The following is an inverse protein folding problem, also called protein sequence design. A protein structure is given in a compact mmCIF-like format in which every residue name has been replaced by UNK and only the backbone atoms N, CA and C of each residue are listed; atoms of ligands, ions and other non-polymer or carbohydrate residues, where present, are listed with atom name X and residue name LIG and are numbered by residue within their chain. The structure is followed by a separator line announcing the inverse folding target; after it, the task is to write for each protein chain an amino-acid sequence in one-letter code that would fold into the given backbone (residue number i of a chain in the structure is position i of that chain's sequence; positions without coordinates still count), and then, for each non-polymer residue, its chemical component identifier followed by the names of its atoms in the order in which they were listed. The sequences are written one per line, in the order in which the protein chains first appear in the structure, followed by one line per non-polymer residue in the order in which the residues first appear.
data_IF_286452547484
#
_entry.id   IF_286452547484
#
_cell.length_a   1.000
_cell.length_b   1.000
_cell.length_c   1.000
_cell.angle_alpha   90.00
_cell.angle_beta   90.00
_cell.angle_gamma   90.00
#
_symmetry.space_group_name_H-M   'P 1'
#
loop_
_entity.id
_entity.type
_entity.pdbx_description
1 polymer ?
#
# COMPACT_ATOMS: atom_id res chain seq x y z
N UNK A 1 17.41 -29.23 -1.88
CA UNK A 1 17.93 -28.49 -3.03
C UNK A 1 17.22 -26.98 -3.24
N UNK A 2 16.09 -26.50 -2.76
CA UNK A 2 15.85 -25.29 -3.04
C UNK A 2 16.40 -24.38 -1.70
N UNK A 3 16.93 -24.83 -0.54
CA UNK A 3 17.59 -24.07 0.53
C UNK A 3 18.89 -23.48 -0.26
N UNK A 4 19.56 -23.54 -0.94
CA UNK A 4 20.80 -23.16 -1.78
C UNK A 4 21.04 -22.32 -2.68
N UNK A 5 19.71 -22.01 -3.14
CA UNK A 5 19.06 -20.50 -4.12
C UNK A 5 18.81 -19.23 -3.29
N UNK A 6 18.40 -19.53 -2.18
CA UNK A 6 17.66 -18.56 -1.33
C UNK A 6 18.93 -17.71 -0.36
N UNK A 7 20.17 -18.94 0.22
CA UNK A 7 21.16 -18.40 0.72
C UNK A 7 22.24 -17.36 -0.17
N UNK A 8 22.49 -18.50 -1.71
CA UNK A 8 23.58 -17.59 -2.46
C UNK A 8 23.22 -16.59 -3.08
N UNK A 9 21.74 -16.13 -3.45
CA UNK A 9 21.09 -14.83 -3.64
C UNK A 9 20.27 -14.15 -3.17
N UNK A 10 20.31 -13.73 -1.95
CA UNK A 10 19.03 -13.53 -1.03
C UNK A 10 18.42 -11.76 -1.72
N UNK A 11 18.86 -11.19 -2.06
CA UNK A 11 18.71 -9.94 -2.90
C UNK A 11 17.57 -10.58 -3.98
N UNK A 12 17.86 -11.30 -5.03
CA UNK A 12 16.89 -11.65 -6.02
C UNK A 12 15.82 -12.50 -5.60
N UNK A 13 15.75 -13.55 -4.43
CA UNK A 13 15.04 -14.46 -3.50
C UNK A 13 14.00 -13.08 -3.19
N UNK A 14 14.04 -12.32 -2.12
CA UNK A 14 13.44 -11.41 -1.77
C UNK A 14 12.92 -10.58 -2.87
N UNK A 15 13.52 -10.05 -4.13
CA UNK A 15 12.60 -9.44 -5.06
C UNK A 15 11.47 -10.03 -5.78
N UNK A 16 11.98 -11.16 -6.02
CA UNK A 16 11.07 -12.02 -6.70
C UNK A 16 9.62 -12.46 -5.51
N UNK A 17 9.79 -12.80 -4.68
CA UNK A 17 8.96 -13.01 -3.52
C UNK A 17 8.18 -11.50 -3.81
N UNK A 18 8.76 -10.03 -3.32
CA UNK A 18 8.11 -9.21 -2.99
C UNK A 18 7.27 -8.70 -4.45
N UNK A 19 8.16 -8.66 -5.42
CA UNK A 19 7.67 -9.07 -6.95
C UNK A 19 5.75 -9.40 -7.04
N UNK A 20 6.06 -11.11 -6.85
CA UNK A 20 4.58 -11.64 -6.40
C UNK A 20 3.50 -11.25 -5.58
N UNK A 21 4.31 -10.67 -4.01
CA UNK A 21 3.23 -10.57 -3.24
C UNK A 21 2.71 -9.61 -3.69
N UNK A 22 2.81 -8.38 -4.47
CA UNK A 22 3.22 -6.97 -4.86
C UNK A 22 1.86 -7.46 -5.75
N UNK A 23 2.24 -8.47 -6.91
CA UNK A 23 0.93 -8.43 -7.83
C UNK A 23 0.06 -9.42 -7.61
N UNK A 24 0.49 -10.24 -7.12
CA UNK A 24 -1.26 -11.16 -5.93
C UNK A 24 -2.09 -9.66 -5.31
N UNK A 25 -1.33 -8.99 -4.08
CA UNK A 25 -2.42 -8.03 -3.58
C UNK A 25 -3.10 -7.01 -4.83
N UNK A 26 -2.11 -6.25 -5.48
CA UNK A 26 -2.90 -5.66 -6.67
C UNK A 26 -4.09 -6.27 -7.65
N UNK A 27 -3.75 -7.53 -8.07
CA UNK A 27 -4.95 -8.71 -8.67
C UNK A 27 -6.29 -8.30 -7.58
N UNK A 28 -5.89 -8.55 -5.98
CA UNK A 28 -6.96 -8.35 -5.53
C UNK A 28 -7.35 -7.53 -5.05
N UNK A 29 -7.17 -6.67 -5.04
CA UNK A 29 -7.51 -4.94 -4.91
C UNK A 29 -8.46 -4.37 -6.37
N UNK A 30 -7.98 -4.91 -7.40
CA UNK A 30 -8.57 -4.70 -8.42
C UNK A 30 -9.74 -5.77 -8.87
N UNK A 31 -9.86 -6.98 -8.45
CA UNK A 31 -11.13 -7.58 -8.35
C UNK A 31 -11.81 -7.77 -7.42
N UNK A 32 -11.47 -7.02 -5.98
CA UNK A 32 -12.28 -7.06 -4.68
C UNK A 32 -13.01 -5.85 -4.84
N UNK A 33 -12.60 -4.47 -5.44
CA UNK A 33 -12.59 -2.96 -4.96
C UNK A 33 -13.90 -2.91 -6.73
N UNK A 34 -14.94 -1.76 -5.83
CA UNK A 34 -15.80 -1.35 -7.54
C UNK A 34 -14.88 0.03 -7.79
N UNK A 35 -14.62 -0.27 -9.04
CA UNK A 35 -13.88 1.01 -9.36
C UNK A 35 -14.46 1.94 -9.85
N UNK A 36 -15.74 1.80 -10.28
CA UNK A 36 -16.72 2.84 -10.72
C UNK A 36 -17.32 3.61 -9.74
N UNK A 37 -17.54 2.61 -8.44
CA UNK A 37 -18.44 3.24 -7.10
C UNK A 37 -17.37 4.43 -6.29
N UNK A 38 -15.63 3.77 -6.79
CA UNK A 38 -14.77 4.72 -6.03
C UNK A 38 -14.55 5.99 -6.92
N UNK A 39 -14.58 6.01 -8.11
CA UNK A 39 -15.19 7.00 -8.76
C UNK A 39 -15.83 7.86 -8.59
N UNK A 40 -17.19 7.38 -8.57
CA UNK A 40 -18.26 8.22 -7.93
C UNK A 40 -18.25 9.20 -6.73
N UNK A 41 -17.44 8.52 -6.32
CA UNK A 41 -17.31 9.22 -4.65
C UNK A 41 -16.53 10.10 -4.60
N UNK A 42 -15.26 9.39 -5.61
CA UNK A 42 -14.39 10.66 -5.78
C UNK A 42 -15.00 12.44 -6.41
N UNK A 43 -15.67 12.22 -7.29
CA UNK A 43 -16.66 12.68 -8.11
C UNK A 43 -17.82 13.33 -6.98
N UNK A 44 -18.02 12.80 -6.23
CA UNK A 44 -19.45 13.85 -5.41
C UNK A 44 -18.72 14.55 -4.08
N UNK A 45 -17.37 13.44 -3.84
CA UNK A 45 -16.30 14.67 -2.64
C UNK A 45 -16.03 15.75 -3.42
N UNK A 46 -15.68 15.95 -4.40
CA UNK A 46 -15.15 16.97 -4.97
C UNK A 46 -16.18 18.38 -5.77
N UNK A 47 -17.55 18.01 -5.83
CA UNK A 47 -18.28 19.05 -5.92
C UNK A 47 -19.00 19.48 -4.78
N UNK A 48 -18.86 18.21 -3.53
CA UNK A 48 -19.27 18.62 -2.08
C UNK A 48 -18.07 20.12 -1.76
N UNK A 49 -16.85 19.70 -2.11
CA UNK A 49 -15.83 20.62 -2.02
C UNK A 49 -16.24 22.08 -2.52
N UNK A 50 -16.65 22.22 -3.72
CA UNK A 50 -16.98 23.08 -4.76
C UNK A 50 -18.19 24.18 -4.31
N UNK A 51 -19.30 23.45 -3.43
CA UNK A 51 -20.56 23.79 -3.06
C UNK A 51 -20.08 24.10 -1.35
N UNK A 52 -19.27 23.82 -0.80
CA UNK A 52 -18.49 24.73 0.55
C UNK A 52 -17.91 26.07 0.60
N UNK A 53 -16.96 25.93 -1.00
CA UNK A 53 -16.79 27.35 -0.76
C UNK A 53 -17.86 28.23 -1.83
N UNK A 54 -19.00 27.84 -2.35
CA UNK A 54 -19.87 28.83 -2.79
C UNK A 54 -20.52 29.15 -1.70
N UNK A 55 -20.91 28.71 -0.39
CA UNK A 55 -22.01 28.39 0.67
C UNK A 55 -21.18 28.56 1.75
N UNK A 56 -20.02 29.80 1.81
CA UNK A 56 -19.34 30.28 3.02
C UNK A 56 -20.36 30.62 3.62
N UNK A 57 -20.96 31.26 4.01
CA UNK A 57 -22.11 32.39 3.85
C UNK A 57 -23.11 32.25 4.92
N UNK A 58 -23.67 30.73 4.88
CA UNK A 58 -24.18 29.47 5.32
C UNK A 58 -24.01 28.74 6.16
N UNK A 59 -23.97 29.15 7.38
CA UNK A 59 -23.75 27.84 8.48
C UNK A 59 -24.09 26.59 8.61
N UNK A 60 -25.70 26.77 8.35
CA UNK A 60 -25.95 25.44 8.15
C UNK A 60 -26.38 24.82 7.40
N UNK A 61 -25.93 25.18 5.81
CA UNK A 61 -25.88 24.35 4.49
C UNK A 61 -24.33 24.01 4.49
N UNK A 62 -23.00 24.66 5.38
CA UNK A 62 -21.69 24.12 5.34
C UNK A 62 -21.62 22.76 6.43
N UNK A 63 -22.88 22.73 7.64
CA UNK A 63 -22.87 21.37 8.26
C UNK A 63 -23.33 20.65 7.69
N UNK A 64 -24.17 20.35 6.83
CA UNK A 64 -25.38 19.57 5.97
C UNK A 64 -24.17 18.91 5.16
N UNK A 65 -22.80 20.23 4.60
CA UNK A 65 -22.16 19.66 3.37
C UNK A 65 -21.03 18.49 4.31
N UNK A 66 -20.99 19.07 4.92
CA UNK A 66 -19.70 18.43 5.97
C UNK A 66 -20.17 17.30 6.12
N UNK A 67 -21.26 17.33 7.15
CA UNK A 67 -21.79 15.46 7.34
C UNK A 67 -22.05 14.68 5.93
N UNK A 68 -22.65 15.22 5.04
CA UNK A 68 -22.53 14.41 3.32
C UNK A 68 -21.14 13.72 3.34
N UNK A 69 -20.23 15.15 3.55
CA UNK A 69 -18.66 14.37 3.04
C UNK A 69 -18.39 13.79 4.06
N UNK A 70 -18.57 13.57 4.97
CA UNK A 70 -18.18 12.29 6.13
C UNK A 70 -19.08 11.00 5.68
N UNK A 71 -20.08 10.92 5.36
CA UNK A 71 -20.97 9.74 4.98
C UNK A 71 -20.54 9.41 4.06
N UNK A 72 -20.29 10.20 2.47
CA UNK A 72 -19.78 9.74 1.32
C UNK A 72 -17.75 9.18 1.86
N UNK A 73 -17.35 9.81 2.81
CA UNK A 73 -15.96 9.38 3.16
C UNK A 73 -15.90 8.14 3.83
N UNK A 74 -16.86 8.05 4.62
CA UNK A 74 -17.04 6.59 5.19
C UNK A 74 -17.38 5.56 4.47
N UNK A 75 -18.20 5.50 3.70
CA UNK A 75 -18.78 4.46 2.68
C UNK A 75 -17.29 4.26 1.73
N UNK A 76 -16.80 5.17 0.68
CA UNK A 76 -15.62 5.38 0.56
C UNK A 76 -14.39 3.82 1.25
N UNK A 77 -14.65 4.56 2.59
CA UNK A 77 -13.66 3.65 3.36
C UNK A 77 -13.93 2.42 3.93
N UNK A 78 -15.11 2.20 3.63
CA UNK A 78 -16.13 0.90 4.01
C UNK A 78 -15.70 -0.24 2.68
N UNK A 79 -15.64 0.66 1.44
CA UNK A 79 -15.47 -0.16 0.05
C UNK A 79 -14.06 -0.65 -0.20
N UNK A 80 -12.67 0.18 0.48
CA UNK A 80 -11.61 0.29 1.01
C UNK A 80 -11.34 -1.23 1.78
N UNK A 81 -12.29 -1.56 2.91
CA UNK A 81 -11.99 -1.92 3.75
C UNK A 81 -11.79 -3.58 3.96
N UNK A 82 -12.65 -4.40 2.63
CA UNK A 82 -12.56 -5.24 2.06
C UNK A 82 -11.42 -5.77 1.57
N UNK A 83 -10.67 -4.84 0.66
CA UNK A 83 -9.32 -5.21 0.06
C UNK A 83 -8.34 -5.26 0.93
N UNK A 84 -8.52 -4.46 2.14
CA UNK A 84 -7.63 -4.20 3.32
C UNK A 84 -7.73 -5.51 4.16
N UNK A 85 -8.93 -6.13 4.63
CA UNK A 85 -8.94 -6.74 5.07
C UNK A 85 -8.44 -8.64 4.57
N UNK A 86 -8.36 -8.54 3.23
CA UNK A 86 -8.16 -9.89 2.09
C UNK A 86 -6.35 -9.54 2.12
N UNK A 87 -6.16 -8.48 2.08
CA UNK A 87 -4.62 -8.58 1.61
C UNK A 87 -3.52 -8.25 3.04
N UNK A 88 -4.23 -7.99 4.26
CA UNK A 88 -3.70 -7.95 5.54
C UNK A 88 -3.52 -9.69 6.12
N UNK A 89 -4.07 -10.72 5.45
CA UNK A 89 -3.83 -12.50 5.83
C UNK A 89 -2.41 -11.98 5.42
N UNK A 90 -2.61 -12.39 4.28
CA UNK A 90 -1.63 -12.77 2.73
C UNK A 90 0.15 -12.11 3.90
N UNK A 91 -0.67 -10.67 4.13
CA UNK A 91 0.67 -10.34 4.07
C UNK A 91 1.66 -10.55 5.39
N UNK A 92 0.26 -11.22 6.86
CA UNK A 92 0.79 -11.36 7.69
C UNK A 92 1.51 -12.43 7.97
N UNK A 93 0.66 -13.43 7.01
CA UNK A 93 1.51 -14.92 7.03
C UNK A 93 2.85 -14.33 6.31
N UNK A 94 3.10 -13.55 5.10
CA UNK A 94 4.32 -13.47 4.45
C UNK A 94 5.18 -12.98 5.44
N UNK A 95 4.90 -11.89 6.17
CA UNK A 95 6.08 -11.17 6.87
C UNK A 95 6.75 -12.64 8.19
N UNK A 96 5.89 -13.00 8.89
CA UNK A 96 6.23 -14.29 9.57
C UNK A 96 6.86 -15.01 9.15
N UNK A 97 6.78 -15.44 7.46
CA UNK A 97 7.92 -16.34 6.83
C UNK A 97 9.44 -15.53 6.80
N UNK A 98 9.13 -14.65 6.20
CA UNK A 98 10.33 -13.40 6.12
C UNK A 98 11.15 -13.71 7.21
N UNK A 99 10.40 -13.52 7.82
CA UNK A 99 11.03 -13.18 9.80
C UNK A 99 12.15 -14.07 10.10
N UNK A 100 11.45 -15.37 9.89
CA UNK A 100 12.01 -16.81 9.93
C UNK A 100 13.01 -16.89 9.02
N UNK A 101 12.52 -17.03 7.67
CA UNK A 101 14.00 -17.37 6.79
C UNK A 101 15.22 -16.20 6.78
N UNK A 102 14.89 -15.19 6.96
CA UNK A 102 15.76 -13.91 7.00
C UNK A 102 16.56 -13.63 8.82
N UNK A 103 17.49 -14.39 9.25
CA UNK A 103 17.81 -13.84 10.12
C UNK A 103 17.72 -12.90 10.67
N UNK A 104 17.48 -12.32 12.13
CA UNK A 104 17.36 -10.91 12.98
C UNK A 104 18.92 -10.65 13.02
N UNK A 105 18.69 -9.08 12.16
CA UNK A 105 20.20 -8.40 12.37
C UNK A 105 21.05 -8.27 10.69
N UNK A 106 20.75 -9.39 9.79
CA UNK A 106 21.34 -9.02 8.76
C UNK A 106 21.16 -7.70 8.06
N UNK A 107 22.14 -6.93 7.66
CA UNK A 107 22.07 -6.30 6.38
C UNK A 107 22.11 -6.90 4.66
N UNK A 108 21.14 -6.54 3.84
CA UNK A 108 21.25 -6.95 2.60
C UNK A 108 21.46 -5.96 2.40
N UNK A 109 21.52 -4.71 1.65
CA UNK A 109 21.38 -3.79 0.98
C UNK A 109 22.62 -2.98 1.98
N UNK A 110 24.14 -2.68 2.07
CA UNK A 110 24.88 -1.95 2.03
C UNK A 110 24.91 -0.90 1.09
N UNK A 111 24.68 0.53 1.90
CA UNK A 111 24.54 1.84 0.79
C UNK A 111 26.05 2.23 0.78
N UNK A 112 26.57 2.68 0.12
CA UNK A 112 27.57 3.36 -0.38
C UNK A 112 27.84 5.24 0.80
N UNK A 113 26.57 5.37 1.30
CA UNK A 113 25.77 6.06 1.99
C UNK A 113 25.69 6.26 3.53
N UNK A 114 25.51 7.05 4.43
CA UNK A 114 25.32 6.51 5.98
C UNK A 114 23.66 7.29 5.41
N UNK A 115 21.94 6.50 5.93
CA UNK A 115 21.18 7.25 6.31
C UNK A 115 21.07 7.39 7.63
N UNK A 116 20.81 8.85 8.51
CA UNK A 116 20.55 9.06 9.99
C UNK A 116 19.38 8.61 9.84
N UNK A 117 19.11 7.52 11.51
CA UNK A 117 18.04 7.41 11.80
C UNK A 117 16.75 6.25 11.40
N UNK A 118 17.41 6.01 10.23
CA UNK A 118 16.32 4.81 9.79
C UNK A 118 16.88 3.88 9.44
N UNK A 119 17.70 2.92 10.31
CA UNK A 119 18.01 1.51 10.47
C UNK A 119 19.60 1.31 11.09
N UNK A 120 20.02 0.33 11.42
CA UNK A 120 21.39 0.07 11.35
C UNK A 120 22.28 1.08 10.60
N UNK A 121 23.46 1.72 10.87
CA UNK A 121 24.24 2.81 10.46
C UNK A 121 24.66 2.37 9.38
N UNK A 122 24.86 1.09 8.25
CA UNK A 122 25.26 0.51 7.45
C UNK A 122 24.37 0.07 6.08
N UNK A 123 23.28 0.07 6.31
CA UNK A 123 22.63 -0.31 5.62
C UNK A 123 21.04 -0.63 5.58
N UNK A 124 20.10 -0.91 4.63
CA UNK A 124 18.87 -1.60 4.77
C UNK A 124 19.03 -3.13 5.18
N UNK A 125 17.86 -3.53 6.40
CA UNK A 125 17.90 -4.70 6.45
C UNK A 125 16.90 -5.49 5.65
N UNK A 126 16.80 -6.63 5.87
CA UNK A 126 15.76 -6.86 4.60
C UNK A 126 14.05 -6.42 4.51
N UNK A 127 13.77 -5.73 5.86
CA UNK A 127 12.37 -5.00 5.79
C UNK A 127 12.52 -3.79 5.04
N UNK A 128 13.66 -3.27 5.28
CA UNK A 128 14.10 -1.65 4.28
C UNK A 128 13.76 -1.79 2.58
N UNK A 129 14.44 -3.51 2.13
CA UNK A 129 14.63 -3.68 1.16
C UNK A 129 13.50 -4.18 -0.08
N UNK A 130 12.54 -5.32 1.49
CA UNK A 130 11.16 -5.24 0.51
C UNK A 130 10.17 -3.95 0.59
N UNK A 131 10.36 -3.20 1.60
CA UNK A 131 9.16 -1.52 1.54
C UNK A 131 9.67 -0.62 0.00
N UNK A 132 10.97 -0.61 -0.17
CA UNK A 132 11.33 0.18 -1.48
C UNK A 132 10.91 -1.01 -2.29
N UNK A 133 11.77 -1.78 -2.68
CA UNK A 133 10.86 -2.43 -3.79
C UNK A 133 9.34 -2.72 -3.75
N UNK A 134 8.96 -2.91 -2.81
CA UNK A 134 7.12 -3.13 -3.09
C UNK A 134 6.76 -1.85 -3.43
N UNK A 135 7.16 0.04 -3.04
CA UNK A 135 6.96 0.71 -3.47
C UNK A 135 7.12 0.82 -4.74
N UNK A 136 7.85 1.15 -5.36
CA UNK A 136 8.41 0.75 -6.84
C UNK A 136 6.94 0.02 -7.62
N UNK A 137 7.17 -1.37 -7.12
CA UNK A 137 6.41 -2.02 -7.88
C UNK A 137 5.15 -2.00 -7.78
N UNK A 138 4.44 -1.29 -6.78
CA UNK A 138 3.05 -1.38 -6.10
C UNK A 138 2.61 0.06 -7.45
N UNK A 139 3.61 1.24 -7.51
CA UNK A 139 3.46 2.34 -8.57
C UNK A 139 3.59 1.59 -9.92
N UNK A 140 4.38 0.70 -10.14
CA UNK A 140 4.28 0.19 -11.77
C UNK A 140 2.96 -0.32 -11.93
N UNK A 141 2.92 -1.72 -11.35
CA UNK A 141 1.98 -2.30 -11.46
C UNK A 141 0.36 -1.82 -11.00
N UNK A 142 -0.65 -1.02 -10.40
CA UNK A 142 -1.26 -0.10 -10.48
C UNK A 142 -1.59 0.79 -11.68
N UNK A 143 -0.34 1.55 -12.73
CA UNK A 143 -0.23 2.19 -13.52
C UNK A 143 -0.81 1.38 -15.03
N UNK A 144 0.00 -0.07 -15.08
CA UNK A 144 -0.12 -1.48 -15.89
C UNK A 144 -1.45 -1.82 -15.63
N UNK A 145 -1.99 -1.82 -14.55
CA UNK A 145 -3.50 -2.68 -14.55
C UNK A 145 -4.61 -1.63 -14.50
N UNK A 146 -4.06 -0.48 -14.89
CA UNK A 146 -5.27 0.54 -14.57
C UNK A 146 -6.13 0.49 -13.66
N UNK A 147 -5.31 0.76 -12.17
CA UNK A 147 -5.97 0.37 -11.34
C UNK A 147 -5.84 1.78 -9.89
N UNK A 148 -7.12 2.29 -10.12
CA UNK A 148 -6.89 3.68 -9.74
C UNK A 148 -7.48 4.29 -7.96
#
# INVERSE_FOLDING_TARGET
MTSNFITNNPLLSITLFSFTMTLITTLIYKYTTDQAKLKSFREELKSIRKEMTNSKNDPKKLNDLQKRSMEISMDQFKHSLKPMIITMFPAIIAFSFLNKLLLPGTIILKLPFSIPKIGSNDGFGWLGVYLLTSIIFSTLLRKLLKVH
#
